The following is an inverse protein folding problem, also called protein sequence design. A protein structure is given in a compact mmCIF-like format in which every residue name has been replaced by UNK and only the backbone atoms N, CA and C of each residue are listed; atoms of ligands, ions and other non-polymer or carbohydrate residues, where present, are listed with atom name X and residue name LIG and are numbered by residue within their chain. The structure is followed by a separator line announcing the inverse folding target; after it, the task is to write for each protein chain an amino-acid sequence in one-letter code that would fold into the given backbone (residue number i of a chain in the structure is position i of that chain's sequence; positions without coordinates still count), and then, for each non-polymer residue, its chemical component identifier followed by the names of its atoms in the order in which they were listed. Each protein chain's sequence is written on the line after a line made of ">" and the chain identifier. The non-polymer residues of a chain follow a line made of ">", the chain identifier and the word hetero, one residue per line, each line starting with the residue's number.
data_IF_140823607762
#
_entry.id   IF_140823607762
#
_cell.length_a   1.000
_cell.length_b   1.000
_cell.length_c   1.000
_cell.angle_alpha   90.00
_cell.angle_beta   90.00
_cell.angle_gamma   90.00
#
_symmetry.space_group_name_H-M   'P 1'
#
loop_
_entity.id
_entity.type
_entity.pdbx_description
1 polymer ?
#
# COMPACT_ATOMS: atom_id res chain seq x y z
N UNK A 1 23.40 4.22 24.72
CA UNK A 1 23.78 3.76 23.79
C UNK A 1 23.84 2.35 22.73
N UNK A 2 23.16 2.36 21.55
CA UNK A 2 22.88 1.36 21.16
C UNK A 2 24.31 0.71 20.10
N UNK A 3 25.03 -0.50 20.60
CA UNK A 3 25.99 -0.63 19.77
C UNK A 3 25.24 -1.14 18.34
N UNK A 4 25.85 -0.86 17.45
CA UNK A 4 25.82 -0.99 15.97
C UNK A 4 26.84 -2.19 15.70
N UNK A 5 25.67 -3.23 15.20
CA UNK A 5 26.48 -4.30 14.62
C UNK A 5 27.99 -3.86 13.72
N UNK A 6 29.28 -4.06 13.68
CA UNK A 6 30.01 -4.02 12.67
C UNK A 6 29.22 -5.14 11.25
N UNK A 7 28.37 -4.48 10.59
CA UNK A 7 28.15 -5.40 9.46
C UNK A 7 28.89 -4.45 8.38
N UNK A 8 29.84 -4.58 7.44
CA UNK A 8 30.52 -4.37 6.33
C UNK A 8 28.90 -4.55 5.40
N UNK A 9 28.68 -3.39 4.56
CA UNK A 9 27.88 -3.72 3.21
C UNK A 9 28.39 -4.42 2.70
N UNK A 10 27.95 -5.87 2.06
CA UNK A 10 28.17 -6.62 1.18
C UNK A 10 28.90 -5.46 -0.13
N UNK A 11 29.66 -5.82 -0.68
CA UNK A 11 30.36 -5.25 -1.94
C UNK A 11 29.64 -5.41 -3.20
N UNK A 12 29.09 -6.70 -3.73
CA UNK A 12 28.46 -7.15 -4.64
C UNK A 12 26.68 -6.68 -3.96
N UNK A 13 26.30 -5.81 -4.66
CA UNK A 13 24.87 -6.25 -4.68
C UNK A 13 24.23 -6.64 -5.77
N UNK A 14 23.71 -7.75 -5.73
CA UNK A 14 23.01 -8.44 -7.10
C UNK A 14 21.96 -7.48 -7.30
N UNK A 15 21.96 -7.02 -8.39
CA UNK A 15 20.85 -6.33 -8.90
C UNK A 15 19.60 -7.49 -9.59
N UNK A 16 18.61 -7.68 -9.05
CA UNK A 16 17.85 -8.96 -9.67
C UNK A 16 16.95 -7.68 -10.16
N UNK A 17 17.01 -8.30 -11.63
CA UNK A 17 15.98 -7.46 -13.04
C UNK A 17 14.63 -8.49 -12.81
N UNK A 18 13.46 -7.65 -11.84
CA UNK A 18 12.25 -7.74 -12.31
C UNK A 18 11.80 -7.55 -13.24
N UNK A 19 10.93 -8.25 -13.71
CA UNK A 19 9.87 -7.88 -14.92
C UNK A 19 8.86 -7.09 -14.29
N UNK A 20 8.82 -6.04 -13.93
CA UNK A 20 8.05 -5.30 -12.95
C UNK A 20 6.82 -4.35 -14.21
N UNK A 21 5.09 -4.44 -14.09
CA UNK A 21 4.75 -3.94 -14.87
C UNK A 21 4.15 -2.76 -13.98
N UNK A 22 5.10 -1.11 -14.95
CA UNK A 22 4.51 -0.10 -13.99
C UNK A 22 3.35 0.58 -14.57
N UNK A 23 2.31 1.43 -13.98
CA UNK A 23 1.05 1.48 -14.41
C UNK A 23 0.61 3.34 -13.59
N UNK A 24 0.52 3.84 -13.95
CA UNK A 24 0.87 5.44 -13.58
C UNK A 24 -0.66 6.00 -14.18
N UNK A 25 -1.54 6.59 -12.65
CA UNK A 25 -2.72 6.95 -12.74
C UNK A 25 -2.75 8.58 -11.76
N UNK A 26 -3.72 9.52 -12.44
CA UNK A 26 -3.67 10.61 -11.61
C UNK A 26 -5.53 10.72 -10.90
N UNK A 27 -5.33 11.22 -10.04
CA UNK A 27 -6.57 11.25 -9.50
C UNK A 27 -6.94 12.68 -8.41
N UNK A 28 -8.23 13.28 -9.02
CA UNK A 28 -8.26 14.40 -7.90
C UNK A 28 -9.46 13.87 -7.30
N UNK A 29 -9.69 14.74 -5.83
CA UNK A 29 -10.48 14.49 -4.90
C UNK A 29 -11.77 15.33 -5.38
N UNK A 30 -12.69 14.72 -5.46
CA UNK A 30 -14.11 15.59 -5.32
C UNK A 30 -14.84 15.70 -4.18
N UNK A 31 -14.46 15.36 -3.07
CA UNK A 31 -14.98 15.83 -1.43
C UNK A 31 -13.36 16.18 -1.18
N UNK A 32 -13.73 16.91 0.13
CA UNK A 32 -12.86 17.33 1.09
C UNK A 32 -12.45 15.93 1.87
N UNK A 33 -10.56 15.70 1.52
CA UNK A 33 -10.16 14.61 2.12
C UNK A 33 -10.56 15.02 3.93
N UNK A 34 -10.97 13.88 4.16
CA UNK A 34 -10.84 13.91 5.74
C UNK A 34 -10.16 13.12 6.53
N UNK A 35 -9.15 13.28 7.67
CA UNK A 35 -8.34 12.58 8.60
C UNK A 35 -7.12 11.78 7.50
N UNK A 36 -6.74 10.54 8.11
CA UNK A 36 -4.70 9.97 8.19
C UNK A 36 -4.12 10.67 9.23
N UNK A 37 -4.22 12.19 9.79
CA UNK A 37 -4.04 12.67 10.82
C UNK A 37 -3.84 11.71 12.05
N UNK A 38 -2.69 11.82 13.43
CA UNK A 38 -3.45 11.54 14.62
C UNK A 38 -4.40 12.42 15.36
N UNK A 39 -4.62 13.54 15.02
CA UNK A 39 -5.62 14.50 15.33
C UNK A 39 -6.49 14.35 14.38
N UNK A 40 -7.79 14.23 15.16
CA UNK A 40 -9.23 14.23 14.54
C UNK A 40 -9.21 15.76 13.88
N UNK A 41 -10.05 15.46 12.26
CA UNK A 41 -9.98 17.12 11.69
C UNK A 41 -9.13 17.47 10.77
N UNK A 42 -7.70 17.01 11.45
CA UNK A 42 -6.56 17.49 10.95
C UNK A 42 -5.88 16.31 9.72
N UNK A 43 -5.23 16.93 8.41
CA UNK A 43 -5.22 16.09 7.27
C UNK A 43 -3.52 15.93 8.15
N UNK A 44 -2.65 14.35 7.86
CA UNK A 44 -1.38 14.10 7.88
C UNK A 44 -1.04 15.10 6.89
N UNK A 45 -0.27 16.62 7.39
CA UNK A 45 0.66 16.99 6.55
C UNK A 45 1.74 16.46 5.77
N UNK A 46 2.48 14.62 6.16
CA UNK A 46 3.15 14.46 5.61
C UNK A 46 2.06 13.18 4.68
N UNK A 47 1.17 12.63 4.92
CA UNK A 47 0.47 11.37 4.43
C UNK A 47 -0.84 11.86 4.25
N UNK A 48 -0.49 13.04 3.99
CA UNK A 48 -2.44 12.99 3.58
C UNK A 48 -3.15 11.99 3.02
N UNK A 49 -2.57 11.29 1.74
CA UNK A 49 -2.73 9.90 0.83
C UNK A 49 -2.29 8.94 1.43
N UNK A 50 -2.01 7.84 2.43
CA UNK A 50 -1.68 6.92 2.66
C UNK A 50 -1.45 5.80 1.56
N UNK A 51 -0.34 5.40 1.27
CA UNK A 51 0.23 4.07 -0.16
C UNK A 51 -0.63 2.63 0.60
N UNK A 52 -0.83 3.09 1.43
CA UNK A 52 -1.40 1.90 2.60
C UNK A 52 -2.73 1.59 2.79
N UNK A 53 -3.19 2.74 2.30
CA UNK A 53 -5.12 2.60 2.60
C UNK A 53 -5.17 2.41 1.41
N UNK A 54 -4.74 3.16 0.03
CA UNK A 54 -4.84 2.89 -1.11
C UNK A 54 -4.91 1.25 -1.48
N UNK A 55 -3.69 0.67 -0.72
CA UNK A 55 -3.85 -0.77 -1.17
C UNK A 55 -4.78 -1.48 -0.60
N UNK A 56 -5.67 -1.29 0.88
CA UNK A 56 -6.47 -2.00 1.39
C UNK A 56 -7.59 -1.65 0.60
N UNK A 57 -7.99 -0.62 -0.10
CA UNK A 57 -9.09 -0.12 -0.84
C UNK A 57 -9.20 -0.88 -1.87
N UNK A 58 -8.05 -1.31 -2.94
CA UNK A 58 -7.80 -1.83 -3.64
C UNK A 58 -7.91 -3.51 -3.47
N UNK A 59 -7.67 -4.01 -2.43
CA UNK A 59 -7.29 -5.43 -2.02
C UNK A 59 -9.09 -5.61 -1.62
N UNK A 60 -9.84 -4.52 -0.90
CA UNK A 60 -11.11 -4.56 -0.93
C UNK A 60 -11.98 -4.66 -2.45
N UNK A 61 -11.82 -3.68 -3.03
CA UNK A 61 -12.39 -3.71 -4.29
C UNK A 61 -12.20 -5.16 -5.43
N UNK A 62 -10.99 -5.66 -5.29
CA UNK A 62 -10.37 -7.27 -5.80
C UNK A 62 -11.58 -8.34 -5.32
N UNK A 63 -11.52 -7.92 -3.99
CA UNK A 63 -12.59 -8.65 -3.35
C UNK A 63 -13.98 -8.91 -3.89
N UNK A 64 -14.39 -7.84 -3.63
CA UNK A 64 -16.01 -7.66 -4.14
C UNK A 64 -16.25 -8.01 -5.68
N UNK A 65 -15.29 -7.77 -6.56
CA UNK A 65 -14.89 -7.99 -7.91
C UNK A 65 -15.14 -9.57 -7.56
N UNK A 66 -14.17 -9.93 -7.19
CA UNK A 66 -14.32 -11.89 -7.26
C UNK A 66 -15.13 -12.72 -6.97
N UNK A 67 -15.25 -11.95 -5.64
CA UNK A 67 -16.14 -13.00 -4.60
C UNK A 67 -17.97 -13.09 -5.24
N UNK A 68 -18.41 -11.66 -6.12
CA UNK A 68 -19.27 -12.32 -6.52
C UNK A 68 -19.57 -13.51 -7.33
N UNK A 69 -18.59 -14.41 -7.96
CA UNK A 69 -18.89 -15.31 -9.12
C UNK A 69 -18.88 -16.51 -8.21
N UNK A 70 -20.45 -17.02 -9.11
CA UNK A 70 -21.63 -17.92 -8.43
C UNK A 70 -21.20 -19.49 -7.98
N UNK A 71 -19.82 -19.65 -7.75
CA UNK A 71 -19.66 -20.50 -6.80
C UNK A 71 -18.24 -20.09 -5.96
N UNK A 72 -18.94 -19.76 -4.63
CA UNK A 72 -18.13 -18.93 -3.61
C UNK A 72 -16.39 -19.97 -3.38
N UNK A 73 -15.60 -19.13 -4.52
CA UNK A 73 -14.28 -19.99 -4.73
C UNK A 73 -14.06 -20.24 -3.46
N UNK A 74 -13.80 -21.16 -3.07
CA UNK A 74 -12.78 -21.63 -1.63
C UNK A 74 -11.38 -21.45 -1.53
N UNK A 75 -11.07 -20.93 -2.79
CA UNK A 75 -9.78 -20.86 -3.12
C UNK A 75 -9.26 -18.96 -2.87
N UNK A 76 -10.17 -18.50 -3.20
CA UNK A 76 -10.41 -16.36 -2.91
C UNK A 76 -9.09 -16.21 -1.84
N UNK A 77 -8.87 -16.83 -0.50
CA UNK A 77 -8.03 -16.29 0.19
C UNK A 77 -6.52 -16.71 0.10
N UNK A 78 -6.34 -17.80 -1.43
CA UNK A 78 -5.19 -18.13 -1.59
C UNK A 78 -4.52 -16.99 -2.88
N UNK A 79 -5.79 -16.82 -3.67
CA UNK A 79 -5.51 -16.42 -4.48
C UNK A 79 -5.29 -14.66 -4.43
N UNK A 80 -6.12 -14.07 -3.21
CA UNK A 80 -5.86 -12.77 -1.90
C UNK A 80 -4.18 -12.53 -1.55
N UNK A 81 -3.86 -14.11 -1.21
CA UNK A 81 -2.82 -13.95 -0.85
C UNK A 81 -1.47 -13.95 -1.72
N UNK A 82 -1.94 -14.59 -2.97
CA UNK A 82 -0.72 -14.51 -4.24
C UNK A 82 -0.88 -13.16 -4.83
N UNK A 83 -1.59 -12.38 -4.72
CA UNK A 83 -1.40 -10.70 -5.07
C UNK A 83 -0.69 -10.20 -4.38
N UNK A 84 -1.69 -9.89 -2.67
CA UNK A 84 -1.44 -8.80 -2.05
C UNK A 84 -0.77 -9.48 -0.70
N UNK A 85 -0.03 -10.64 -0.76
CA UNK A 85 0.47 -11.05 0.32
C UNK A 85 -0.09 -11.43 2.01
N UNK A 86 0.36 -11.85 2.54
CA UNK A 86 -0.34 -12.46 3.39
C UNK A 86 1.07 -12.47 4.83
N UNK A 87 0.45 -12.27 5.83
CA UNK A 87 1.30 -12.36 7.08
C UNK A 87 2.24 -13.15 7.38
N UNK A 88 3.32 -12.99 7.90
CA UNK A 88 4.12 -14.14 7.79
C UNK A 88 3.49 -15.36 8.57
N UNK A 89 3.91 -16.46 8.21
CA UNK A 89 3.44 -17.13 9.40
C UNK A 89 4.80 -18.82 9.56
N UNK A 90 5.19 -19.36 10.62
CA UNK A 90 6.17 -19.94 10.65
C UNK A 90 6.10 -21.81 10.25
N UNK A 91 7.08 -21.25 9.04
CA UNK A 91 7.02 -22.28 8.14
C UNK A 91 7.73 -21.92 6.21
N UNK A 92 6.85 -20.32 6.27
CA UNK A 92 7.34 -19.86 5.31
C UNK A 92 8.32 -19.77 4.31
N UNK A 93 9.04 -19.73 3.57
CA UNK A 93 10.02 -19.72 2.71
C UNK A 93 10.47 -17.86 2.69
N UNK A 94 10.00 -17.17 3.03
CA UNK A 94 9.83 -16.09 2.45
C UNK A 94 8.81 -15.92 1.18
N UNK A 95 8.31 -13.89 1.24
CA UNK A 95 7.82 -13.77 0.18
C UNK A 95 7.95 -14.45 -1.33
N UNK A 96 7.43 -14.61 -2.44
CA UNK A 96 7.53 -15.03 -3.48
C UNK A 96 8.10 -14.70 -4.25
N UNK A 97 9.11 -14.27 -5.08
CA UNK A 97 9.56 -13.35 -5.72
C UNK A 97 8.84 -12.39 -7.02
N UNK A 98 7.69 -13.30 -7.37
CA UNK A 98 6.52 -13.30 -8.42
C UNK A 98 5.51 -12.30 -7.70
N UNK A 99 5.72 -11.51 -6.30
CA UNK A 99 4.61 -11.14 -5.95
C UNK A 99 4.98 -9.68 -4.80
N UNK A 100 4.74 -8.91 -5.29
CA UNK A 100 3.83 -8.17 -4.48
C UNK A 100 3.53 -7.01 -5.14
N UNK A 101 2.11 -6.29 -5.18
CA UNK A 101 1.45 -5.33 -5.92
C UNK A 101 2.34 -4.18 -4.97
N UNK A 102 3.17 -3.25 -5.63
CA UNK A 102 3.87 -2.12 -4.70
C UNK A 102 3.28 -1.06 -5.16
N UNK A 103 2.63 0.25 -3.91
CA UNK A 103 1.95 1.24 -4.30
C UNK A 103 2.71 2.34 -3.79
N UNK A 104 2.70 3.40 -4.74
CA UNK A 104 3.68 4.43 -4.39
C UNK A 104 2.64 5.22 -4.53
N UNK A 105 2.27 6.83 -3.63
CA UNK A 105 1.88 7.93 -3.52
C UNK A 105 2.16 8.94 -3.80
N UNK A 106 1.97 9.99 -4.73
CA UNK A 106 3.33 11.13 -4.89
C UNK A 106 1.58 12.44 -4.87
N UNK A 107 1.52 13.04 -4.03
CA UNK A 107 0.63 14.26 -3.57
C UNK A 107 1.58 15.20 -4.50
N UNK A 108 0.71 15.67 -6.01
CA UNK A 108 1.45 16.81 -7.16
C UNK A 108 0.68 18.03 -6.69
N UNK A 109 -0.18 18.15 -5.64
CA UNK A 109 -0.80 19.49 -5.74
C UNK A 109 -1.42 19.60 -4.05
N UNK A 110 -1.00 20.75 -3.10
CA UNK A 110 -1.83 20.77 -2.28
C UNK A 110 -3.10 21.22 -1.98
N UNK A 111 -4.22 20.50 -1.25
CA UNK A 111 -5.19 21.21 -1.05
C UNK A 111 -5.32 22.23 -0.12
N UNK A 112 -6.54 22.91 -0.64
CA UNK A 112 -6.84 23.88 0.49
C UNK A 112 -7.68 23.48 1.81
N UNK A 113 -6.76 23.79 2.72
CA UNK A 113 -7.84 23.87 4.28
C UNK A 113 -8.88 24.22 4.44
N UNK A 114 -10.32 23.71 4.76
CA UNK A 114 -11.85 24.12 5.02
C UNK A 114 -11.81 24.56 6.28
N UNK A 115 -11.02 23.75 7.17
CA UNK A 115 -10.97 24.52 8.87
C UNK A 115 -10.44 25.95 8.96
N UNK A 116 -9.70 26.58 7.79
CA UNK A 116 -9.53 27.58 7.87
C UNK A 116 -9.97 28.85 7.46
N UNK A 117 -11.48 28.55 7.00
CA UNK A 117 -12.37 29.92 6.58
C UNK A 117 -13.15 29.85 7.64
N UNK A 118 -13.29 29.30 9.15
CA UNK A 118 -14.47 29.85 9.43
C UNK A 118 -13.46 30.33 10.93
N UNK A 119 -12.73 31.67 10.93
CA UNK A 119 -12.21 32.35 12.09
C UNK A 119 -11.86 33.57 11.53
#
# INVERSE_FOLDING_TARGET
>A
MRRQPEVTPPTEITHRELALVEQKRKYELITPLYGGGVTPHQADPISVVRATEVRGHLRFWWRAMRGGQAEGDLDMKKREDAIWGKAYEKGDKGIPPNQTVQIVVVVSQEGISLAARSA
#
